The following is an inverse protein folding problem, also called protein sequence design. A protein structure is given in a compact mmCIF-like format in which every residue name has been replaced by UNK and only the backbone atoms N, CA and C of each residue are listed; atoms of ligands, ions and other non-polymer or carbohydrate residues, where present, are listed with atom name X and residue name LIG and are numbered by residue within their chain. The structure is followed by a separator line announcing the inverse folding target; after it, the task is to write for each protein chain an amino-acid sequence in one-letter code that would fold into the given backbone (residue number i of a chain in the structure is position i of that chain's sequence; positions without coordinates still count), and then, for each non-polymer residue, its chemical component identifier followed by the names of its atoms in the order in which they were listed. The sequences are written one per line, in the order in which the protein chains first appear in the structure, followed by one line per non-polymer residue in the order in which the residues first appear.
data_IF_849003198684
#
_entry.id   IF_849003198684
#
_cell.length_a   1.000
_cell.length_b   1.000
_cell.length_c   1.000
_cell.angle_alpha   90.00
_cell.angle_beta   90.00
_cell.angle_gamma   90.00
#
_symmetry.space_group_name_H-M   'P 1'
#
loop_
_entity.id
_entity.type
_entity.pdbx_description
1 polymer ?
#
# COMPACT_ATOMS: atom_id res chain seq x y z
N UNK A 1 -40.77 -31.44 -9.03
CA UNK A 1 -39.53 -31.06 -6.76
C UNK A 1 -38.73 -30.99 -7.09
N UNK A 2 -37.82 -30.30 -7.14
CA UNK A 2 -36.18 -30.29 -7.47
C UNK A 2 -35.66 -30.71 -6.25
N UNK A 3 -34.78 -31.28 -5.93
CA UNK A 3 -34.12 -31.57 -4.58
C UNK A 3 -33.14 -30.20 -4.41
N UNK A 4 -33.55 -30.25 -3.06
CA UNK A 4 -32.65 -28.68 -2.78
C UNK A 4 -31.53 -29.31 -1.69
N UNK A 5 -30.44 -30.05 -1.88
CA UNK A 5 -29.03 -30.21 -1.61
C UNK A 5 -27.58 -29.95 -2.59
N UNK A 6 -28.32 -29.26 -3.93
CA UNK A 6 -26.77 -28.57 -4.77
C UNK A 6 -26.26 -27.32 -4.75
N UNK A 7 -26.00 -27.01 -3.19
CA UNK A 7 -26.01 -25.31 -3.17
C UNK A 7 -25.13 -25.41 -1.90
N UNK A 8 -23.78 -26.05 -2.18
CA UNK A 8 -23.30 -25.87 -1.23
C UNK A 8 -21.81 -26.37 -1.50
N UNK A 9 -21.51 -26.68 -2.52
CA UNK A 9 -19.70 -26.63 -2.55
C UNK A 9 -18.96 -25.57 -3.64
N UNK A 10 -18.60 -24.28 -3.09
CA UNK A 10 -17.83 -23.45 -3.87
C UNK A 10 -16.28 -23.87 -3.48
N UNK A 11 -15.49 -24.14 -4.42
CA UNK A 11 -14.17 -23.85 -4.16
C UNK A 11 -13.51 -23.24 -3.09
N UNK A 12 -12.73 -23.46 -1.92
CA UNK A 12 -12.30 -22.68 -1.37
C UNK A 12 -10.77 -22.83 -2.18
N UNK A 13 -10.27 -22.00 -3.06
CA UNK A 13 -8.73 -21.86 -3.79
C UNK A 13 -8.83 -20.32 -4.23
N UNK A 14 -8.62 -19.41 -3.15
CA UNK A 14 -8.04 -18.19 -4.02
C UNK A 14 -6.15 -18.66 -3.45
N UNK A 15 -5.73 -19.28 -4.37
CA UNK A 15 -4.22 -18.67 -3.99
C UNK A 15 -3.66 -17.72 -3.78
N UNK A 16 -3.68 -17.00 -2.79
CA UNK A 16 -2.79 -16.18 -2.52
C UNK A 16 -1.46 -16.31 -3.32
N UNK A 17 -1.01 -15.14 -3.95
CA UNK A 17 0.62 -14.67 -4.67
C UNK A 17 1.40 -15.45 -3.74
N UNK A 18 2.40 -16.43 -4.42
CA UNK A 18 3.48 -16.72 -2.98
C UNK A 18 4.34 -15.65 -3.55
N UNK A 19 4.87 -14.87 -2.78
CA UNK A 19 5.58 -13.78 -2.41
C UNK A 19 7.19 -14.86 -1.90
N UNK A 20 7.86 -14.92 -2.83
CA UNK A 20 8.81 -15.34 -2.60
C UNK A 20 10.02 -14.82 -1.22
N UNK A 21 10.05 -16.31 -0.50
CA UNK A 21 10.44 -16.23 0.65
C UNK A 21 11.91 -16.05 0.83
N UNK A 22 12.65 -14.81 1.13
CA UNK A 22 13.81 -14.57 1.05
C UNK A 22 13.98 -14.74 2.68
N UNK A 23 15.10 -15.07 3.24
CA UNK A 23 15.17 -15.61 4.60
C UNK A 23 15.08 -14.27 5.25
N UNK A 24 13.90 -13.98 6.45
CA UNK A 24 13.70 -12.81 7.08
C UNK A 24 14.34 -12.65 8.37
N UNK A 25 14.98 -11.58 7.70
CA UNK A 25 16.12 -10.69 8.92
C UNK A 25 14.71 -10.49 9.89
N UNK A 26 15.22 -11.25 11.33
CA UNK A 26 14.43 -11.43 12.53
C UNK A 26 14.83 -9.65 13.12
N UNK A 27 12.89 -8.94 12.66
CA UNK A 27 12.65 -8.11 12.79
C UNK A 27 13.24 -6.74 12.24
N UNK A 28 13.37 -6.42 10.52
CA UNK A 28 12.97 -5.31 10.28
C UNK A 28 12.41 -4.04 10.79
N UNK A 29 12.68 -3.46 11.57
CA UNK A 29 11.98 -2.68 12.52
C UNK A 29 12.75 -1.43 12.58
N UNK A 30 12.20 -0.08 12.73
CA UNK A 30 12.59 1.22 13.06
C UNK A 30 11.86 1.87 13.73
N UNK A 31 12.54 1.80 15.47
CA UNK A 31 12.43 1.98 16.49
C UNK A 31 10.95 1.38 16.68
N UNK A 32 10.90 0.02 16.94
CA UNK A 32 9.54 -0.54 17.32
C UNK A 32 8.65 -0.19 15.87
N UNK A 33 8.20 0.14 15.31
CA UNK A 33 7.84 0.52 13.80
C UNK A 33 7.70 -0.84 12.80
N UNK A 34 6.68 -1.96 12.39
CA UNK A 34 7.49 -2.82 11.47
C UNK A 34 7.62 -2.33 10.13
N UNK A 35 8.55 -2.94 9.48
CA UNK A 35 8.80 -2.53 8.24
C UNK A 35 8.21 -3.45 6.97
N UNK A 36 7.33 -2.98 6.50
CA UNK A 36 6.66 -4.64 5.74
C UNK A 36 7.59 -4.99 4.40
N UNK A 37 8.34 -4.03 3.58
CA UNK A 37 8.87 -3.91 2.44
C UNK A 37 9.91 -2.82 2.79
N UNK A 38 10.80 -3.57 1.98
CA UNK A 38 12.62 -3.02 1.40
C UNK A 38 12.86 -3.44 3.05
N UNK A 39 14.20 -3.45 3.37
CA UNK A 39 15.21 -3.00 3.92
C UNK A 39 16.02 -1.91 4.42
N UNK A 40 15.75 -1.34 5.60
CA UNK A 40 16.68 0.02 6.39
C UNK A 40 18.44 -0.09 6.38
N UNK A 41 18.51 -1.25 6.61
CA UNK A 41 20.23 -1.51 5.88
C UNK A 41 20.94 -0.91 4.55
N UNK A 42 19.59 -0.67 3.53
CA UNK A 42 20.22 -0.27 1.97
C UNK A 42 20.18 0.67 2.27
N UNK A 43 19.33 1.78 3.39
CA UNK A 43 18.99 3.25 3.50
C UNK A 43 20.30 3.93 3.66
N UNK A 44 21.01 5.33 3.08
CA UNK A 44 21.88 5.78 3.89
C UNK A 44 21.19 6.56 5.13
N UNK A 45 22.71 6.55 5.68
CA UNK A 45 22.11 6.90 7.66
C UNK A 45 21.57 8.33 7.19
N UNK A 46 21.23 9.11 6.21
CA UNK A 46 20.56 10.55 6.60
C UNK A 46 19.42 10.50 5.91
N UNK A 47 19.08 9.18 5.57
CA UNK A 47 17.61 8.56 4.88
C UNK A 47 17.20 8.38 6.22
N UNK A 48 17.75 7.54 6.91
CA UNK A 48 17.63 6.53 8.00
C UNK A 48 17.06 7.61 9.09
N UNK A 49 17.80 8.11 9.50
CA UNK A 49 18.01 9.27 10.41
C UNK A 49 16.38 10.45 9.97
N UNK A 50 15.89 10.34 9.21
CA UNK A 50 15.03 11.47 8.91
C UNK A 50 13.40 10.13 9.17
N UNK A 51 13.33 9.11 8.22
CA UNK A 51 12.43 8.30 8.76
C UNK A 51 12.20 7.55 10.15
N UNK A 52 13.26 7.58 10.76
CA UNK A 52 13.18 7.76 12.27
C UNK A 52 12.55 8.48 13.20
N UNK A 53 12.87 9.86 12.63
CA UNK A 53 12.33 10.92 13.30
C UNK A 53 10.87 11.02 12.80
N UNK A 54 11.01 10.86 11.67
CA UNK A 54 9.13 10.83 11.00
C UNK A 54 7.98 9.89 11.56
N UNK A 55 8.65 9.30 12.05
CA UNK A 55 8.21 7.33 12.72
C UNK A 55 7.55 7.64 13.75
N UNK A 56 8.54 8.52 14.70
CA UNK A 56 8.59 8.62 16.17
C UNK A 56 7.48 9.96 16.18
N UNK A 57 7.40 10.75 15.56
CA UNK A 57 6.53 11.79 15.20
C UNK A 57 4.79 11.37 14.98
N UNK A 58 4.84 10.42 13.62
CA UNK A 58 3.48 9.89 13.56
C UNK A 58 2.85 8.78 13.93
N UNK A 59 4.10 8.35 14.45
CA UNK A 59 3.50 7.04 14.82
C UNK A 59 2.61 5.49 13.95
N UNK A 60 3.30 5.39 12.89
CA UNK A 60 2.72 4.27 12.02
C UNK A 60 2.71 3.30 12.77
N UNK A 61 0.82 1.96 12.20
CA UNK A 61 1.26 0.84 12.00
C UNK A 61 2.18 0.14 11.42
N UNK A 62 2.96 0.46 10.61
CA UNK A 62 3.79 0.05 9.70
C UNK A 62 4.53 0.87 8.86
N UNK A 63 5.86 0.72 7.99
CA UNK A 63 6.90 1.25 7.50
C UNK A 63 6.80 0.43 6.00
N UNK A 64 6.26 1.27 4.86
CA UNK A 64 6.46 0.84 3.51
C UNK A 64 7.80 1.73 2.39
N UNK A 65 8.85 1.00 2.53
CA UNK A 65 9.59 1.37 1.68
C UNK A 65 9.47 1.32 0.08
N UNK A 66 9.24 2.41 -1.00
CA UNK A 66 8.20 2.12 -2.32
C UNK A 66 9.98 1.73 -2.57
N UNK A 67 10.03 0.41 -3.61
CA UNK A 67 11.06 0.16 -4.59
C UNK A 67 10.64 0.29 -6.34
N UNK A 68 9.58 0.83 -5.98
CA UNK A 68 9.10 1.37 -7.95
C UNK A 68 8.84 0.27 -8.95
N UNK A 69 9.02 -0.79 -8.49
CA UNK A 69 8.64 -2.01 -9.48
C UNK A 69 7.12 -2.12 -9.98
N UNK A 70 7.17 -2.57 -10.76
CA UNK A 70 5.16 -2.68 -11.76
C UNK A 70 4.89 -3.33 -10.66
N UNK A 71 5.04 -4.48 -9.92
CA UNK A 71 4.66 -5.34 -9.24
C UNK A 71 4.13 -4.67 -8.35
N UNK A 72 4.76 -3.49 -6.97
CA UNK A 72 4.11 -3.07 -5.94
C UNK A 72 3.20 -2.01 -6.60
N UNK A 73 3.32 -1.60 -7.96
CA UNK A 73 2.13 -0.24 -8.50
C UNK A 73 1.10 -1.29 -8.47
N UNK A 74 1.01 -2.11 -9.15
CA UNK A 74 0.18 -3.23 -9.66
C UNK A 74 -0.90 -3.49 -8.10
N UNK A 75 -0.03 -3.97 -7.35
CA UNK A 75 -0.67 -4.24 -5.53
C UNK A 75 -1.26 -3.15 -5.39
N UNK A 76 -0.63 -1.68 -5.24
CA UNK A 76 -1.00 -0.74 -4.49
C UNK A 76 -2.86 -0.57 -5.37
N UNK A 77 -2.39 0.07 -6.73
CA UNK A 77 -3.51 -0.06 -7.61
C UNK A 77 -5.00 -1.06 -6.96
N UNK A 78 -4.48 -2.86 -7.15
CA UNK A 78 -5.66 -3.30 -6.25
C UNK A 78 -5.83 -3.06 -4.97
N UNK A 79 -5.14 -2.38 -4.42
CA UNK A 79 -5.56 -2.06 -2.91
C UNK A 79 -6.08 -0.71 -2.72
N UNK A 80 -6.15 -0.01 -3.49
CA UNK A 80 -6.77 1.38 -3.65
C UNK A 80 -8.54 1.08 -4.16
N UNK A 81 -8.32 0.51 -5.16
CA UNK A 81 -9.60 -0.39 -5.95
C UNK A 81 -10.39 -0.67 -5.16
N UNK A 82 -9.68 -1.85 -4.26
CA UNK A 82 -10.57 -2.52 -3.46
C UNK A 82 -10.99 -1.78 -2.24
N UNK A 83 -10.56 -0.47 -1.50
CA UNK A 83 -10.72 0.06 -0.58
C UNK A 83 -11.97 1.24 -1.22
N UNK A 84 -11.73 0.82 -2.38
CA UNK A 84 -13.02 2.04 -3.08
C UNK A 84 -12.06 3.69 -3.06
N UNK A 85 -10.83 3.49 -3.20
CA UNK A 85 -10.45 5.09 -3.45
C UNK A 85 -10.39 5.54 -4.75
N UNK A 86 -10.03 4.37 -5.67
CA UNK A 86 -10.03 4.76 -7.12
C UNK A 86 -10.69 3.90 -7.54
N UNK A 87 -10.89 4.22 -9.09
CA UNK A 87 -11.90 2.81 -10.05
C UNK A 87 -11.50 2.80 -11.48
N UNK A 88 -11.02 1.89 -11.99
CA UNK A 88 -10.88 1.72 -13.28
C UNK A 88 -11.23 2.29 -14.37
N UNK A 89 -10.79 3.02 -15.41
CA UNK A 89 -11.21 3.66 -16.62
C UNK A 89 -11.42 2.06 -17.95
N UNK A 90 -12.11 1.18 -18.12
CA UNK A 90 -12.37 0.23 -18.96
C UNK A 90 -12.19 0.63 -20.31
N UNK A 91 -12.35 2.00 -20.63
CA UNK A 91 -12.50 2.42 -21.94
C UNK A 91 -10.73 2.64 -22.45
N UNK A 92 -9.88 2.60 -21.56
CA UNK A 92 -8.41 2.79 -21.56
C UNK A 92 -7.54 2.02 -20.92
N UNK A 93 -6.25 1.78 -21.54
CA UNK A 93 -5.13 0.44 -20.60
C UNK A 93 -4.61 1.10 -19.73
N UNK A 94 -4.19 0.70 -18.12
CA UNK A 94 -3.67 1.21 -17.32
C UNK A 94 -4.19 2.51 -16.66
N UNK A 95 -5.79 3.07 -16.77
CA UNK A 95 -6.05 4.52 -16.82
C UNK A 95 -7.22 3.97 -15.30
N UNK A 96 -6.86 4.70 -14.48
CA UNK A 96 -7.52 4.88 -13.23
C UNK A 96 -8.22 6.32 -13.30
N UNK A 97 -9.43 6.36 -12.34
CA UNK A 97 -10.23 7.42 -11.77
C UNK A 97 -10.19 7.84 -9.87
N UNK A 98 -9.38 8.65 -10.15
CA UNK A 98 -9.54 9.29 -8.17
C UNK A 98 -11.06 10.08 -7.88
N UNK A 99 -11.70 10.43 -7.10
CA UNK A 99 -12.51 11.96 -7.00
C UNK A 99 -12.25 11.83 -5.36
N UNK A 100 -11.68 13.05 -5.85
CA UNK A 100 -11.40 13.67 -4.06
C UNK A 100 -12.01 15.08 -3.40
N UNK A 101 -12.05 15.24 -2.07
CA UNK A 101 -13.42 15.76 -1.47
C UNK A 101 -13.32 17.12 -2.57
N UNK A 102 -14.08 18.12 -2.66
CA UNK A 102 -14.38 19.09 -3.07
C UNK A 102 -13.60 20.20 -2.41
N UNK A 103 -13.30 20.03 -0.67
CA UNK A 103 -12.42 21.24 -0.05
C UNK A 103 -10.77 20.83 -0.33
N UNK A 104 -10.53 19.77 -1.20
CA UNK A 104 -9.00 19.11 -1.66
C UNK A 104 -9.17 19.30 -2.87
N UNK A 105 -9.34 20.21 -3.76
CA UNK A 105 -8.90 19.96 -5.29
C UNK A 105 -8.05 20.93 -5.81
N UNK A 106 -7.49 22.05 -4.68
CA UNK A 106 -6.31 22.77 -5.14
C UNK A 106 -5.48 23.46 -4.20
N UNK A 107 -4.28 24.08 -4.53
CA UNK A 107 -3.49 24.33 -3.66
C UNK A 107 -4.12 25.88 -3.12
N UNK A 108 -4.11 25.45 -1.19
CA UNK A 108 -4.26 26.93 -0.67
C UNK A 108 -3.02 27.72 -0.51
N UNK A 109 -2.80 28.55 -1.34
CA UNK A 109 -1.44 29.56 -1.10
C UNK A 109 -1.95 30.46 0.05
N UNK A 110 -3.28 30.64 0.61
CA UNK A 110 -3.27 31.12 2.32
C UNK A 110 -2.53 30.15 3.22
N UNK A 111 -2.46 29.14 2.75
CA UNK A 111 -1.74 27.95 4.31
C UNK A 111 -0.81 27.27 3.41
N UNK A 112 0.11 27.87 2.59
CA UNK A 112 1.39 27.81 1.69
C UNK A 112 2.87 28.69 2.18
N UNK A 113 3.54 28.35 3.31
CA UNK A 113 4.47 29.86 3.89
C UNK A 113 5.71 28.87 3.42
N UNK A 114 6.86 29.95 3.72
CA UNK A 114 8.43 29.80 3.53
C UNK A 114 8.87 30.24 4.73
N UNK A 115 9.52 29.15 5.17
CA UNK A 115 9.84 29.85 6.68
C UNK A 115 11.35 30.04 6.89
#
# INVERSE_FOLDING_TARGET
MVNLSALLRLPAAMGSPKLKTVPKAIYNHLRGFPVVNGEITQLSAKVRDFVEQSAALCRPEKIHIVDGTEEESSSLLKMLHSQGTIQPLPKYENCWLARTNPADVARVESKTFIC
#
